data_IF_259535831573
#
_entry.id   IF_259535831573
#
_cell.length_a   1.000
_cell.length_b   1.000
_cell.length_c   1.000
_cell.angle_alpha   90.00
_cell.angle_beta   90.00
_cell.angle_gamma   90.00
#
_symmetry.space_group_name_H-M   'P 1'
#
loop_
_entity.id
_entity.type
_entity.pdbx_description
1 polymer ?
#
# COMPACT_ATOMS: atom_id res chain seq x y z
N UNK A 1 -20.43 15.29 -7.48
CA UNK A 1 -19.61 15.12 -6.81
C UNK A 1 -18.37 14.52 -7.51
N UNK A 2 -17.25 14.02 -6.65
CA UNK A 2 -16.11 13.11 -6.95
C UNK A 2 -16.41 11.60 -7.57
N UNK A 3 -17.41 11.39 -6.05
CA UNK A 3 -16.91 10.04 -5.56
C UNK A 3 -18.51 9.44 -6.14
N UNK A 4 -19.24 9.68 -6.24
CA UNK A 4 -20.56 8.93 -7.04
C UNK A 4 -20.24 8.05 -8.03
N UNK A 5 -19.86 8.84 -9.21
CA UNK A 5 -19.52 7.63 -10.30
C UNK A 5 -17.99 6.87 -10.40
N UNK A 6 -17.64 6.86 -9.73
CA UNK A 6 -15.92 6.27 -9.46
C UNK A 6 -15.08 6.36 -10.63
N UNK A 7 -15.25 7.50 -11.63
CA UNK A 7 -14.79 8.26 -12.85
C UNK A 7 -13.34 9.14 -11.76
N UNK A 8 -13.53 9.77 -10.98
CA UNK A 8 -12.66 10.56 -9.82
C UNK A 8 -11.34 9.51 -10.13
N UNK A 9 -11.61 8.50 -9.50
CA UNK A 9 -10.42 7.48 -8.95
C UNK A 9 -9.45 7.16 -10.35
N UNK A 10 -9.84 7.44 -11.90
CA UNK A 10 -8.59 7.47 -12.95
C UNK A 10 -8.04 8.26 -12.52
N UNK A 11 -8.06 9.63 -11.93
CA UNK A 11 -7.06 11.06 -12.28
C UNK A 11 -6.40 10.92 -10.79
N UNK A 12 -6.63 9.72 -9.44
CA UNK A 12 -5.80 9.93 -8.37
C UNK A 12 -4.63 9.28 -9.28
N UNK A 13 -3.47 9.88 -8.50
CA UNK A 13 -2.05 9.81 -8.83
C UNK A 13 -1.19 9.26 -7.88
N UNK A 14 -1.95 9.90 -6.17
CA UNK A 14 -1.13 9.24 -4.91
C UNK A 14 -2.35 9.14 -3.73
N UNK A 15 -2.17 8.81 -2.81
CA UNK A 15 -2.58 8.82 -1.18
C UNK A 15 -1.31 8.53 -0.64
N UNK A 16 -1.36 9.49 0.43
CA UNK A 16 -0.81 9.95 1.72
C UNK A 16 -1.54 10.27 2.35
N UNK A 17 -1.25 9.28 3.77
CA UNK A 17 -1.86 9.35 5.15
C UNK A 17 -0.73 8.75 6.03
N UNK A 18 -0.87 9.71 7.00
CA UNK A 18 -0.14 9.57 8.66
C UNK A 18 -1.45 8.95 9.22
N UNK A 19 -0.74 7.67 9.64
CA UNK A 19 -1.27 7.06 10.35
C UNK A 19 -1.14 6.88 11.96
N UNK A 20 -0.32 8.16 12.37
CA UNK A 20 0.62 7.18 13.80
C UNK A 20 -0.36 8.37 14.56
N UNK A 21 -2.04 8.66 14.28
CA UNK A 21 -3.05 9.02 15.55
C UNK A 21 -4.45 7.85 15.00
N UNK A 22 -3.83 6.84 14.14
CA UNK A 22 -4.70 6.15 13.55
C UNK A 22 -4.80 4.42 14.54
N UNK A 23 -5.72 3.92 15.08
CA UNK A 23 -5.77 3.03 16.21
C UNK A 23 -5.82 1.87 15.18
N UNK A 24 -6.72 1.90 14.33
CA UNK A 24 -7.46 0.93 13.08
C UNK A 24 -7.66 1.40 12.18
N UNK A 25 -6.73 0.39 11.01
CA UNK A 25 -7.10 0.96 9.01
C UNK A 25 -7.81 -0.30 8.65
N UNK A 26 -8.83 0.05 8.10
CA UNK A 26 -9.42 -0.71 6.69
C UNK A 26 -8.89 -0.86 5.54
N UNK A 27 -8.64 -1.76 4.77
CA UNK A 27 -8.20 -1.86 3.23
C UNK A 27 -9.04 -3.22 2.86
N UNK A 28 -9.82 -2.87 1.86
CA UNK A 28 -10.80 -3.44 1.28
C UNK A 28 -9.63 -4.16 0.21
N UNK A 29 -9.79 -5.18 -0.43
CA UNK A 29 -9.31 -6.28 -1.09
C UNK A 29 -9.16 -5.66 -2.46
N UNK A 30 -10.51 -4.41 -3.13
CA UNK A 30 -10.15 -3.94 -4.03
C UNK A 30 -9.85 -2.76 -4.38
N UNK A 31 -9.19 -1.91 -3.01
CA UNK A 31 -9.15 -1.17 -2.83
C UNK A 31 -7.98 0.36 -4.08
N UNK A 32 -7.00 -0.53 -4.37
CA UNK A 32 -6.51 0.31 -5.48
C UNK A 32 -6.80 -0.39 -6.70
N UNK A 33 -7.87 -1.24 -7.58
CA UNK A 33 -8.00 -1.74 -8.60
C UNK A 33 -8.47 -0.86 -9.65
N UNK A 34 -9.34 0.35 -9.40
CA UNK A 34 -10.09 0.94 -9.94
C UNK A 34 -8.89 2.42 -9.96
N UNK A 35 -8.06 2.23 -9.37
CA UNK A 35 -7.37 3.59 -9.46
C UNK A 35 -5.63 3.38 -10.41
N UNK A 36 -6.01 3.24 -11.88
CA UNK A 36 -5.04 3.02 -12.58
C UNK A 36 -3.74 3.64 -13.08
N UNK A 37 -4.25 5.27 -12.89
CA UNK A 37 -2.83 5.76 -12.43
C UNK A 37 -2.15 6.18 -11.25
N UNK A 38 -2.54 5.72 -10.28
CA UNK A 38 -1.93 5.20 -8.99
C UNK A 38 -0.42 5.13 -9.22
N UNK A 39 0.56 6.27 -8.13
CA UNK A 39 1.85 5.95 -8.33
C UNK A 39 2.36 6.14 -7.11
N UNK A 40 1.67 6.82 -6.26
CA UNK A 40 2.12 6.40 -4.98
C UNK A 40 0.81 6.56 -3.44
N UNK A 41 1.80 5.38 -2.57
CA UNK A 41 0.79 4.68 -1.66
C UNK A 41 1.97 4.95 -0.76
N UNK A 42 1.47 6.04 0.21
CA UNK A 42 1.87 6.35 1.22
C UNK A 42 1.15 6.53 3.07
N UNK A 43 1.17 5.25 3.21
CA UNK A 43 0.42 4.68 4.43
C UNK A 43 1.76 4.77 5.72
N UNK A 44 2.02 5.78 6.93
CA UNK A 44 3.43 6.31 7.16
C UNK A 44 2.89 6.87 9.00
N UNK A 45 3.86 6.72 9.72
CA UNK A 45 4.18 7.00 11.12
C UNK A 45 5.02 8.02 10.81
N UNK A 46 4.71 9.43 11.26
CA UNK A 46 5.84 10.11 11.70
C UNK A 46 6.57 10.30 12.51
N UNK A 47 6.34 9.38 13.43
CA UNK A 47 7.02 9.53 14.83
C UNK A 47 7.27 7.54 15.16
N UNK A 48 7.87 7.17 14.99
CA UNK A 48 8.36 5.75 15.30
C UNK A 48 7.70 5.71 16.60
N UNK A 49 7.00 4.80 17.28
CA UNK A 49 6.56 4.70 18.62
C UNK A 49 6.45 3.18 18.87
N UNK A 50 7.47 2.19 19.18
CA UNK A 50 7.26 0.97 19.55
C UNK A 50 6.01 0.27 20.47
N UNK A 51 5.67 1.14 21.41
CA UNK A 51 4.43 0.94 21.95
C UNK A 51 3.21 0.67 21.25
N UNK A 52 2.67 1.52 19.93
CA UNK A 52 1.83 1.71 19.32
C UNK A 52 1.66 1.37 18.09
N UNK A 53 0.78 -0.24 17.56
CA UNK A 53 0.92 -1.24 17.20
C UNK A 53 -0.35 -0.27 16.18
N UNK A 54 -1.00 -0.01 15.10
CA UNK A 54 -1.65 -0.01 14.14
C UNK A 54 -2.35 -1.54 13.96
N UNK A 55 -3.78 -1.62 14.06
CA UNK A 55 -4.65 -2.80 13.67
C UNK A 55 -5.12 -2.67 12.22
N UNK A 56 -4.06 -3.56 11.69
CA UNK A 56 -4.68 -3.30 10.34
C UNK A 56 -5.73 -4.30 9.79
N UNK A 57 -6.81 -4.02 9.04
CA UNK A 57 -7.76 -5.26 8.56
C UNK A 57 -7.37 -5.35 7.41
N UNK A 58 -6.42 -5.53 6.70
CA UNK A 58 -5.96 -6.22 5.52
C UNK A 58 -6.55 -7.53 5.33
N UNK A 59 -7.78 -7.31 4.13
CA UNK A 59 -8.14 -8.86 3.76
C UNK A 59 -7.49 -10.11 3.39
N UNK A 60 -7.11 -11.18 3.35
CA UNK A 60 -6.92 -12.20 2.79
C UNK A 60 -6.17 -12.46 1.15
N UNK A 61 -7.29 -12.33 0.60
CA UNK A 61 -6.86 -12.25 -0.68
C UNK A 61 -7.01 -10.80 -1.16
N UNK A 62 -6.30 -9.71 -0.35
CA UNK A 62 -5.81 -8.88 -1.03
C UNK A 62 -4.23 -8.70 -1.83
N UNK A 63 -4.33 -8.74 -3.31
CA UNK A 63 -3.63 -9.60 -4.41
C UNK A 63 -3.12 -8.43 -5.46
N UNK A 64 -3.50 -7.14 -4.96
CA UNK A 64 -3.43 -6.14 -6.07
C UNK A 64 -2.68 -4.37 -5.47
N UNK A 65 -1.44 -4.62 -6.30
CA UNK A 65 -0.93 -3.09 -6.52
C UNK A 65 -0.99 -2.42 -7.71
N UNK A 66 -1.13 -0.87 -8.29
CA UNK A 66 -1.17 -0.66 -9.24
C UNK A 66 0.17 -0.90 -10.01
N UNK A 67 0.20 -1.10 -11.44
CA UNK A 67 1.15 -1.31 -12.21
C UNK A 67 2.09 -0.49 -12.22
N UNK A 68 1.38 1.36 -12.47
CA UNK A 68 2.25 1.96 -12.07
C UNK A 68 3.01 2.86 -11.10
N UNK A 69 2.69 1.99 -9.80
CA UNK A 69 2.70 2.59 -8.56
C UNK A 69 4.65 2.65 -8.76
N UNK A 70 5.12 3.61 -8.41
CA UNK A 70 6.85 4.32 -7.97
C UNK A 70 7.56 4.35 -6.65
N UNK A 71 6.45 4.71 -5.74
CA UNK A 71 6.82 4.81 -4.29
C UNK A 71 5.54 4.04 -3.55
N UNK A 72 5.78 3.32 -2.80
CA UNK A 72 5.65 2.73 -1.79
C UNK A 72 5.91 2.80 -0.42
N UNK A 73 5.08 3.59 0.76
CA UNK A 73 5.27 3.75 1.36
C UNK A 73 4.46 3.38 2.44
N UNK A 74 4.47 1.74 3.31
CA UNK A 74 3.27 1.22 4.25
C UNK A 74 3.89 0.36 5.12
N UNK A 75 4.53 1.84 6.30
CA UNK A 75 4.71 0.92 7.83
C UNK A 75 4.20 -0.09 7.91
N UNK A 76 4.29 -0.73 9.12
CA UNK A 76 3.62 -1.35 9.70
C UNK A 76 2.99 -3.05 9.11
N UNK A 77 2.96 -3.19 7.35
CA UNK A 77 2.64 -3.69 6.82
C UNK A 77 1.71 -5.19 7.49
N UNK A 78 0.92 -5.62 7.44
CA UNK A 78 0.72 -7.12 8.39
C UNK A 78 1.03 -8.44 7.85
N UNK A 79 1.26 -8.24 6.23
CA UNK A 79 1.31 -9.63 5.73
C UNK A 79 2.86 -10.05 5.40
N UNK A 80 3.49 -11.18 5.81
CA UNK A 80 4.73 -11.46 5.84
C UNK A 80 5.07 -11.77 4.17
N UNK A 81 4.14 -11.96 2.86
CA UNK A 81 4.80 -11.70 1.97
C UNK A 81 3.76 -10.62 0.66
N UNK A 82 4.45 -9.81 -0.10
CA UNK A 82 3.60 -9.25 -0.63
C UNK A 82 2.78 -10.36 -1.62
N UNK A 83 1.74 -9.71 -2.27
CA UNK A 83 1.27 -10.06 -3.57
C UNK A 83 1.80 -10.57 -4.56
N UNK A 84 1.09 -12.15 -5.12
CA UNK A 84 2.12 -12.71 -6.16
C UNK A 84 2.37 -12.37 -7.54
N UNK A 85 1.75 -11.56 -7.73
CA UNK A 85 0.95 -10.59 -8.85
C UNK A 85 1.77 -8.48 -8.82
N UNK A 86 2.32 -8.80 -7.56
CA UNK A 86 3.08 -7.73 -7.62
C UNK A 86 4.40 -7.34 -7.97
N UNK A 87 4.38 -6.50 -8.99
CA UNK A 87 4.96 -5.67 -10.26
C UNK A 87 6.37 -4.46 -10.03
N UNK A 88 7.46 -5.39 -9.40
CA UNK A 88 8.16 -3.67 -8.58
C UNK A 88 8.95 -3.43 -10.16
N UNK A 89 8.59 -3.28 -11.37
CA UNK A 89 9.55 -2.61 -12.55
C UNK A 89 9.16 -1.27 -12.71
N UNK A 90 8.46 -0.43 -12.29
CA UNK A 90 8.13 0.73 -11.80
C UNK A 90 8.40 1.62 -10.75
N UNK A 91 8.63 0.49 -9.55
CA UNK A 91 8.97 0.94 -8.22
C UNK A 91 10.39 1.49 -8.17
N UNK A 92 10.22 2.66 -7.70
CA UNK A 92 11.38 4.05 -7.37
C UNK A 92 11.64 3.66 -5.70
N UNK A 93 10.91 3.70 -5.03
CA UNK A 93 11.12 3.73 -3.91
C UNK A 93 10.44 2.77 -2.97
N UNK A 94 10.82 2.12 -1.73
CA UNK A 94 9.95 0.93 -1.15
C UNK A 94 10.16 1.28 0.67
N UNK A 95 9.54 1.95 0.96
CA UNK A 95 9.51 1.72 2.68
C UNK A 95 8.56 0.95 3.25
N UNK A 96 8.62 0.24 3.98
CA UNK A 96 7.89 -1.04 5.23
C UNK A 96 8.02 -1.09 6.54
N UNK A 97 8.51 -0.24 7.37
CA UNK A 97 9.01 0.05 8.78
C UNK A 97 8.46 -1.06 9.56
N UNK A 98 9.11 -1.49 10.35
CA UNK A 98 7.87 -2.44 11.32
C UNK A 98 7.00 -3.37 10.95
N UNK A 99 7.01 -4.07 9.31
CA UNK A 99 6.26 -4.92 8.90
C UNK A 99 6.32 -5.79 9.38
N UNK A 100 5.44 -6.77 9.03
CA UNK A 100 5.26 -8.27 9.20
C UNK A 100 5.95 -9.25 8.34
N UNK A 101 6.82 -8.22 7.21
CA UNK A 101 7.17 -8.94 5.64
C UNK A 101 8.74 -9.28 5.83
N UNK A 102 8.76 -10.82 5.24
CA UNK A 102 9.59 -11.57 5.40
C UNK A 102 10.23 -12.08 4.14
N UNK A 103 9.32 -11.63 2.74
CA UNK A 103 9.55 -11.54 1.07
C UNK A 103 9.04 -11.13 0.44
N UNK A 104 9.92 -10.40 -0.15
CA UNK A 104 9.36 -8.86 -1.04
C UNK A 104 8.23 -9.16 -2.16
N UNK A 105 9.25 -10.52 -3.19
CA UNK A 105 8.71 -11.12 -4.00
C UNK A 105 9.31 -12.35 -4.19
N UNK A 106 8.32 -13.34 -5.06
CA UNK A 106 9.03 -14.30 -6.07
C UNK A 106 10.10 -13.99 -7.24
N UNK A 107 11.07 -14.66 -6.70
CA UNK A 107 12.17 -14.60 -8.22
C UNK A 107 12.95 -13.40 -8.18
N UNK A 108 13.55 -12.75 -9.49
CA UNK A 108 14.62 -12.16 -9.69
C UNK A 108 13.72 -11.21 -10.72
N UNK A 109 13.14 -9.94 -9.88
CA UNK A 109 13.02 -9.26 -11.00
C UNK A 109 13.92 -7.87 -11.07
N UNK A 110 14.31 -7.48 -12.61
CA UNK A 110 15.17 -6.38 -12.59
C UNK A 110 14.62 -5.27 -12.41
N UNK A 111 15.21 -4.14 -11.22
CA UNK A 111 14.92 -2.96 -11.06
C UNK A 111 15.08 -2.11 -11.78
#
# INVERSE_FOLDING_TARGET
EVLEDNTGTRKVRGISLDIYKTDELQIHKEAFKKMRNLRFVNLYTRKWDHNKEVKWHLHQDFNYFPLKLRHLWFDGYPMRRMPSNFRPENLVKLRMEGSKLEKLWEGIHSL
#
